data_IF_657740260145
#
_entry.id   IF_657740260145
#
_cell.length_a   1.000
_cell.length_b   1.000
_cell.length_c   1.000
_cell.angle_alpha   90.00
_cell.angle_beta   90.00
_cell.angle_gamma   90.00
#
_symmetry.space_group_name_H-M   'P 1'
#
loop_
_entity.id
_entity.type
_entity.pdbx_description
1 polymer ?
#
# COMPACT_ATOMS: atom_id res chain seq x y z
N UNK A 1 15.19 -19.99 34.42
CA UNK A 1 16.31 -20.14 33.40
C UNK A 1 15.63 -19.54 32.16
N UNK A 2 14.98 -17.80 32.70
CA UNK A 2 14.26 -17.19 31.54
C UNK A 2 14.89 -15.86 31.81
N UNK A 3 16.14 -16.13 31.81
CA UNK A 3 16.43 -14.56 31.81
C UNK A 3 16.63 -14.21 30.32
N UNK A 4 16.48 -12.99 30.26
CA UNK A 4 16.94 -12.00 28.62
C UNK A 4 16.46 -11.88 27.10
N UNK A 5 15.85 -12.85 27.19
CA UNK A 5 15.07 -13.05 25.66
C UNK A 5 14.46 -11.34 25.47
N UNK A 6 14.03 -10.81 26.43
CA UNK A 6 13.39 -9.82 26.27
C UNK A 6 14.37 -8.62 25.80
N UNK A 7 15.48 -8.92 26.35
CA UNK A 7 16.67 -7.59 25.90
C UNK A 7 16.88 -7.92 24.59
N UNK A 8 17.14 -9.10 24.21
CA UNK A 8 17.91 -9.69 23.05
C UNK A 8 16.49 -9.55 21.52
N UNK A 9 15.14 -9.15 21.92
CA UNK A 9 14.42 -9.24 21.14
C UNK A 9 14.03 -7.23 20.46
N UNK A 10 14.66 -6.65 22.19
CA UNK A 10 14.50 -5.15 21.87
C UNK A 10 16.13 -4.70 21.66
N UNK A 11 16.84 -5.75 21.71
CA UNK A 11 18.19 -4.75 20.83
C UNK A 11 18.43 -3.46 20.18
N UNK A 12 18.06 -2.22 20.55
CA UNK A 12 18.22 -1.44 20.09
C UNK A 12 19.14 0.29 20.89
N UNK A 13 19.01 -0.04 22.16
CA UNK A 13 19.19 0.42 23.19
C UNK A 13 20.38 0.10 23.75
N UNK A 14 21.56 -0.13 23.55
CA UNK A 14 22.52 0.03 24.16
C UNK A 14 23.38 1.89 23.99
N UNK A 15 23.28 2.39 24.77
CA UNK A 15 24.49 3.18 25.15
C UNK A 15 24.63 4.55 25.21
N UNK A 16 23.64 5.38 25.98
CA UNK A 16 23.86 6.42 26.63
C UNK A 16 23.71 6.67 27.71
N UNK A 17 24.50 6.46 28.82
CA UNK A 17 24.11 6.71 30.42
C UNK A 17 24.07 8.30 30.13
N UNK A 18 22.67 8.96 30.84
CA UNK A 18 22.71 10.23 31.64
C UNK A 18 21.67 10.75 31.29
N UNK A 19 20.70 11.07 32.24
CA UNK A 19 19.76 11.95 32.19
C UNK A 19 17.96 10.92 32.62
N UNK A 20 17.15 10.95 33.07
CA UNK A 20 16.33 10.33 33.20
C UNK A 20 15.08 11.17 32.23
N UNK A 21 14.75 10.67 31.25
CA UNK A 21 12.99 11.21 31.24
C UNK A 21 12.30 10.05 31.20
N UNK A 22 10.86 10.24 31.79
CA UNK A 22 9.80 9.44 31.88
C UNK A 22 9.55 7.90 31.00
N UNK A 23 9.87 6.83 31.56
CA UNK A 23 9.34 5.90 30.46
C UNK A 23 7.71 6.18 29.90
N UNK A 24 8.07 6.54 28.65
CA UNK A 24 6.94 6.41 27.88
C UNK A 24 6.50 5.15 27.11
N UNK A 25 5.48 4.78 28.34
CA UNK A 25 4.79 3.25 28.12
C UNK A 25 4.78 3.07 26.26
N UNK A 26 5.59 2.41 25.46
CA UNK A 26 5.79 1.81 24.45
C UNK A 26 4.75 0.40 24.22
N UNK A 27 3.68 1.01 23.60
CA UNK A 27 3.09 -0.23 23.44
C UNK A 27 3.53 -1.45 23.18
N UNK A 28 3.67 -2.64 23.53
CA UNK A 28 4.53 -4.10 23.65
C UNK A 28 4.26 -4.09 21.83
N UNK A 29 5.51 -4.39 21.16
CA UNK A 29 5.48 -4.62 20.17
C UNK A 29 4.68 -5.80 19.81
N UNK A 30 4.11 -6.44 20.65
CA UNK A 30 3.27 -7.70 20.00
C UNK A 30 1.48 -6.82 20.09
N UNK A 31 1.23 -6.17 21.08
CA UNK A 31 0.15 -5.17 20.61
C UNK A 31 0.24 -4.65 19.24
N UNK A 32 1.06 -3.85 18.71
CA UNK A 32 1.23 -3.23 17.04
C UNK A 32 1.59 -4.84 16.44
N UNK A 33 2.29 -5.51 16.47
CA UNK A 33 1.98 -6.82 15.63
C UNK A 33 0.63 -7.41 15.44
N UNK A 34 -0.26 -7.11 16.55
CA UNK A 34 -1.48 -8.16 16.54
C UNK A 34 -2.61 -6.88 16.01
N UNK A 35 -2.35 -5.77 16.34
CA UNK A 35 -2.92 -4.84 15.52
C UNK A 35 -3.42 -5.06 14.34
N UNK A 36 -1.66 -5.02 13.47
CA UNK A 36 -1.27 -4.82 12.00
C UNK A 36 -1.72 -6.30 11.37
N UNK A 37 -1.27 -7.89 12.44
CA UNK A 37 -1.52 -8.81 11.90
C UNK A 37 -3.64 -8.70 11.59
N UNK A 38 -4.22 -8.08 12.46
CA UNK A 38 -5.50 -8.48 12.26
C UNK A 38 -6.04 -7.42 11.21
N UNK A 39 -5.74 -6.47 10.48
CA UNK A 39 -5.66 -5.26 9.45
C UNK A 39 -5.33 -6.16 8.24
N UNK A 40 -4.64 -7.10 7.94
CA UNK A 40 -3.91 -7.79 7.14
C UNK A 40 -5.34 -7.87 6.53
N UNK A 41 -5.64 -8.36 5.36
CA UNK A 41 -6.96 -8.51 4.17
C UNK A 41 -6.64 -9.98 3.84
N UNK A 42 -7.52 -11.05 4.31
CA UNK A 42 -7.12 -12.28 4.30
C UNK A 42 -8.12 -12.68 2.92
N UNK A 43 -7.26 -12.82 1.48
CA UNK A 43 -8.06 -13.33 0.13
C UNK A 43 -7.85 -14.36 0.47
N UNK A 44 -9.16 -15.22 0.27
CA UNK A 44 -9.20 -16.91 0.11
C UNK A 44 -8.85 -17.53 -1.32
N UNK A 45 -9.32 -16.40 -2.28
CA UNK A 45 -9.52 -17.22 -4.10
C UNK A 45 -9.30 -16.15 -4.44
N UNK A 46 -9.07 -16.03 -6.14
CA UNK A 46 -9.57 -15.28 -6.94
C UNK A 46 -10.55 -14.60 -6.96
N UNK A 47 -11.66 -14.77 -6.98
CA UNK A 47 -12.65 -13.89 -6.94
C UNK A 47 -12.60 -12.49 -5.63
N UNK A 48 -12.29 -12.81 -4.51
CA UNK A 48 -11.90 -12.52 -3.48
C UNK A 48 -10.67 -11.02 -3.71
N UNK A 49 -9.97 -11.84 -4.91
CA UNK A 49 -8.62 -10.86 -5.05
C UNK A 49 -9.24 -9.39 -5.88
N UNK A 50 -10.23 -10.50 -7.00
CA UNK A 50 -10.44 -9.62 -8.16
C UNK A 50 -11.75 -8.46 -6.90
N UNK A 51 -12.12 -9.05 -6.24
CA UNK A 51 -13.47 -7.56 -5.63
C UNK A 51 -12.37 -6.64 -4.64
N UNK A 52 -11.32 -6.92 -4.38
CA UNK A 52 -10.56 -5.70 -3.72
C UNK A 52 -9.93 -5.25 -4.39
N UNK A 53 -9.34 -5.36 -5.24
CA UNK A 53 -9.18 -4.82 -6.70
C UNK A 53 -9.83 -3.72 -7.36
N UNK A 54 -11.14 -4.18 -7.19
CA UNK A 54 -12.39 -3.45 -8.00
C UNK A 54 -12.79 -2.68 -7.19
N UNK A 55 -12.82 -2.49 -5.78
CA UNK A 55 -12.66 -1.98 -4.71
C UNK A 55 -11.91 -0.86 -4.61
N UNK A 56 -10.33 -1.01 -4.60
CA UNK A 56 -9.21 -0.09 -4.76
C UNK A 56 -8.98 0.56 -5.82
N UNK A 57 -9.64 0.12 -6.77
CA UNK A 57 -9.47 0.99 -8.75
C UNK A 57 -10.62 1.70 -7.88
N UNK A 58 -12.01 1.04 -8.79
CA UNK A 58 -13.22 2.43 -8.51
C UNK A 58 -13.27 2.84 -7.00
N UNK A 59 -13.07 2.85 -6.07
CA UNK A 59 -14.07 3.71 -5.01
C UNK A 59 -13.63 5.24 -5.40
N UNK A 60 -13.72 5.67 -3.99
CA UNK A 60 -13.92 7.82 -4.14
C UNK A 60 -12.83 7.96 -3.12
N UNK A 61 -12.22 8.96 -3.20
CA UNK A 61 -11.16 9.67 -2.34
C UNK A 61 -10.42 9.35 -2.51
N UNK A 62 -8.41 9.56 -1.78
CA UNK A 62 -7.39 8.84 -1.50
C UNK A 62 -7.74 7.61 -0.87
N UNK A 63 -7.26 6.44 -1.91
CA UNK A 63 -7.54 5.42 -1.00
C UNK A 63 -5.55 4.78 -0.63
N UNK A 64 -5.65 3.82 -0.18
CA UNK A 64 -3.89 3.39 0.23
C UNK A 64 -3.90 2.01 0.39
N UNK A 65 -2.74 0.92 -0.44
CA UNK A 65 -2.77 -0.65 -0.48
C UNK A 65 -1.21 -0.44 -0.17
N UNK A 66 -1.35 -1.24 0.99
CA UNK A 66 0.15 -1.66 1.23
C UNK A 66 0.27 -3.43 1.37
N UNK A 67 1.78 -3.98 1.17
CA UNK A 67 2.33 -5.16 1.78
C UNK A 67 2.91 -4.97 3.04
N UNK A 68 2.30 -6.13 3.80
CA UNK A 68 3.15 -6.62 5.24
C UNK A 68 3.46 -7.94 4.46
N UNK A 69 4.81 -7.67 5.19
CA UNK A 69 6.23 -9.04 5.35
C UNK A 69 6.91 -9.07 6.28
N UNK A 70 7.72 -9.97 6.34
CA UNK A 70 8.28 -10.43 7.72
C UNK A 70 9.74 -8.66 8.02
N UNK A 71 10.05 -8.51 6.74
CA UNK A 71 10.74 -6.97 7.37
C UNK A 71 9.72 -5.88 7.42
N UNK A 72 8.64 -5.96 7.04
CA UNK A 72 7.37 -4.60 7.85
C UNK A 72 7.33 -5.02 8.99
N UNK A 73 7.20 -6.62 9.63
CA UNK A 73 6.49 -6.28 11.02
C UNK A 73 7.94 -6.15 11.65
N UNK A 74 8.57 -6.23 11.42
CA UNK A 74 10.63 -6.45 11.97
C UNK A 74 10.69 -4.57 12.15
N UNK A 75 9.83 -4.03 11.28
CA UNK A 75 10.13 -2.34 11.28
C UNK A 75 9.65 -1.99 12.66
N UNK A 76 7.79 -2.64 12.54
CA UNK A 76 7.36 -2.07 13.28
C UNK A 76 7.14 -1.91 15.09
N UNK A 77 8.11 -3.16 15.27
CA UNK A 77 9.23 -2.97 16.60
C UNK A 77 10.47 -2.09 17.02
N UNK A 78 10.86 -1.99 15.95
CA UNK A 78 12.14 -0.97 15.96
C UNK A 78 11.74 0.92 15.60
N UNK A 79 11.05 0.74 14.44
CA UNK A 79 10.60 2.05 14.43
C UNK A 79 9.58 2.88 15.25
N UNK A 80 9.18 3.73 16.09
CA UNK A 80 8.10 3.70 16.71
C UNK A 80 6.92 4.66 15.85
N UNK A 81 6.77 5.12 15.12
CA UNK A 81 6.36 5.44 13.94
C UNK A 81 5.08 4.61 13.20
N UNK A 82 6.50 3.65 12.42
CA UNK A 82 5.85 2.39 11.50
C UNK A 82 4.47 2.06 11.94
N UNK A 83 4.24 1.69 12.90
CA UNK A 83 2.91 0.54 12.75
C UNK A 83 2.39 1.56 12.79
N UNK A 84 1.60 3.07 13.40
CA UNK A 84 0.85 3.69 13.24
C UNK A 84 0.58 4.08 11.77
N UNK A 85 1.26 4.64 11.43
CA UNK A 85 1.23 5.00 9.63
C UNK A 85 1.19 3.04 8.69
N UNK A 86 1.11 2.02 8.98
CA UNK A 86 1.00 0.94 8.61
C UNK A 86 -0.30 0.91 8.18
N UNK A 87 -0.93 0.98 10.14
CA UNK A 87 -2.41 0.96 10.54
C UNK A 87 -3.53 2.28 9.69
N UNK A 88 -2.97 2.97 9.47
CA UNK A 88 -3.57 4.00 8.95
C UNK A 88 -4.24 3.71 7.31
N UNK A 89 -3.71 2.51 6.35
CA UNK A 89 -3.79 2.37 5.49
C UNK A 89 -4.97 1.27 4.75
N UNK A 90 -5.81 1.46 4.22
CA UNK A 90 -6.98 0.92 3.87
C UNK A 90 -6.97 -0.35 3.41
N UNK A 91 -6.03 -0.93 2.67
CA UNK A 91 -6.05 -1.74 2.14
C UNK A 91 -4.57 -2.49 2.67
N UNK A 92 -4.40 -3.95 3.46
CA UNK A 92 -3.30 -4.31 3.99
C UNK A 92 -3.35 -5.92 3.32
N UNK A 93 -2.20 -6.26 2.94
CA UNK A 93 -2.48 -7.88 1.63
C UNK A 93 -1.24 -8.37 2.22
N UNK A 94 -0.92 -9.90 2.66
CA UNK A 94 0.23 -10.33 2.68
C UNK A 94 0.89 -10.60 1.55
N UNK A 95 1.99 -10.30 1.93
CA UNK A 95 3.13 -10.68 1.10
C UNK A 95 4.05 -11.70 1.76
N UNK A 96 4.47 -12.73 1.11
CA UNK A 96 5.30 -13.92 1.24
C UNK A 96 5.40 -14.39 2.48
N UNK A 97 6.01 -15.92 2.36
CA UNK A 97 6.27 -16.95 3.13
C UNK A 97 5.87 -16.72 4.58
N UNK A 98 6.82 -15.81 5.24
CA UNK A 98 7.19 -15.35 6.64
C UNK A 98 5.96 -15.07 7.30
N UNK A 99 4.51 -14.30 6.25
CA UNK A 99 3.30 -14.23 6.89
C UNK A 99 2.44 -15.38 7.18
N UNK A 100 2.86 -15.98 6.08
CA UNK A 100 1.88 -17.41 6.10
C UNK A 100 2.35 -18.35 7.16
N UNK A 101 3.85 -18.44 7.66
CA UNK A 101 4.70 -18.80 8.46
C UNK A 101 3.99 -18.51 9.96
N UNK A 102 4.22 -17.01 10.13
CA UNK A 102 3.04 -16.84 11.42
C UNK A 102 1.32 -16.95 11.48
N UNK A 103 0.92 -16.90 10.53
CA UNK A 103 -0.43 -17.20 10.26
C UNK A 103 -0.76 -18.69 10.91
N UNK A 104 0.00 -19.59 10.42
CA UNK A 104 0.52 -21.06 10.65
C UNK A 104 0.56 -21.20 12.18
N UNK A 105 1.39 -20.73 12.67
CA UNK A 105 1.85 -20.36 14.28
C UNK A 105 0.28 -19.63 14.98
N UNK A 106 -0.24 -19.01 14.71
CA UNK A 106 -1.60 -18.06 15.21
C UNK A 106 -2.67 -19.27 14.49
N UNK A 107 -2.70 -20.00 13.82
CA UNK A 107 -3.89 -21.31 13.92
C UNK A 107 -4.69 -20.37 12.80
N UNK A 108 -4.18 -19.41 11.95
CA UNK A 108 -4.94 -18.46 10.56
C UNK A 108 -4.70 -19.31 9.69
N UNK A 109 -5.49 -19.54 8.99
CA UNK A 109 -5.63 -19.70 7.07
C UNK A 109 -5.00 -18.31 6.46
N UNK A 110 -3.95 -18.47 5.87
CA UNK A 110 -3.11 -17.11 5.32
C UNK A 110 -3.64 -16.80 4.23
N UNK A 111 -4.91 -17.39 3.35
CA UNK A 111 -5.27 -17.73 2.11
C UNK A 111 -4.22 -17.42 0.80
N UNK A 112 -4.60 -16.71 -0.26
CA UNK A 112 -3.33 -16.60 -1.21
C UNK A 112 -2.33 -15.02 -0.87
N UNK A 113 -0.95 -15.54 -1.66
CA UNK A 113 -0.11 -14.54 -1.23
C UNK A 113 -0.13 -13.64 -2.40
N UNK A 114 -0.89 -12.11 -1.87
CA UNK A 114 -0.99 -11.30 -2.11
C UNK A 114 0.27 -10.43 -3.12
N UNK A 115 1.66 -11.53 -3.12
CA UNK A 115 2.69 -11.00 -3.65
C UNK A 115 2.65 -9.79 -4.70
N UNK A 116 3.97 -8.38 -4.19
CA UNK A 116 3.22 -7.22 -4.67
C UNK A 116 4.07 -7.57 -5.98
N UNK A 117 4.55 -8.28 -6.22
CA UNK A 117 5.41 -8.37 -7.48
C UNK A 117 4.35 -8.81 -8.76
N UNK A 118 3.59 -9.88 -8.30
CA UNK A 118 2.26 -10.21 -8.92
C UNK A 118 0.86 -9.73 -8.88
N UNK A 119 0.97 -8.95 -7.74
CA UNK A 119 -0.52 -8.45 -7.44
C UNK A 119 -0.30 -6.41 -8.64
N UNK A 120 1.06 -6.33 -8.32
CA UNK A 120 1.30 -4.68 -9.09
C UNK A 120 1.33 -4.61 -10.47
N UNK A 121 1.18 -5.36 -11.54
CA UNK A 121 0.90 -5.72 -12.97
C UNK A 121 -0.76 -5.67 -12.97
N UNK A 122 -1.26 -6.03 -12.13
CA UNK A 122 -2.82 -6.28 -12.28
C UNK A 122 -3.48 -4.84 -12.07
N UNK A 123 -2.76 -4.73 -11.07
CA UNK A 123 -3.33 -3.15 -10.49
C UNK A 123 -2.79 -2.25 -11.96
N UNK A 124 -1.54 -2.10 -12.36
CA UNK A 124 -1.46 -1.02 -13.36
C UNK A 124 -2.31 -1.25 -14.40
N UNK A 125 -2.25 -2.64 -14.93
CA UNK A 125 -3.21 -2.75 -15.92
C UNK A 125 -4.63 -2.19 -15.88
N UNK A 126 -5.52 -2.04 -14.93
CA UNK A 126 -6.40 -1.22 -14.40
C UNK A 126 -6.50 0.23 -14.55
N UNK A 127 -5.53 1.04 -14.64
CA UNK A 127 -4.89 1.97 -14.81
C UNK A 127 -4.50 2.28 -16.39
N UNK A 128 -4.13 1.60 -17.05
CA UNK A 128 -4.04 1.27 -18.28
C UNK A 128 -4.28 2.53 -19.31
N UNK A 129 -3.81 3.85 -20.21
CA UNK A 129 -3.97 5.19 -20.44
C UNK A 129 -4.29 5.98 -19.21
N UNK A 130 -4.64 6.11 -18.06
CA UNK A 130 -4.52 6.56 -17.49
C UNK A 130 -3.18 7.54 -16.64
N UNK A 131 -2.91 8.72 -15.77
CA UNK A 131 -2.16 9.53 -14.93
C UNK A 131 -1.98 8.71 -13.94
N UNK A 132 -0.56 8.26 -14.06
CA UNK A 132 0.42 7.12 -12.89
C UNK A 132 1.32 8.37 -12.36
N UNK A 133 1.78 8.21 -11.24
CA UNK A 133 2.47 8.43 -10.61
C UNK A 133 3.61 7.49 -9.93
N UNK A 134 4.69 7.70 -10.47
CA UNK A 134 5.98 7.31 -10.13
C UNK A 134 7.38 7.35 -9.10
N UNK A 135 6.77 7.60 -7.56
CA UNK A 135 7.51 8.44 -6.45
C UNK A 135 8.47 7.29 -5.62
N UNK A 136 9.85 7.43 -6.06
CA UNK A 136 10.87 6.48 -5.19
C UNK A 136 11.94 6.49 -6.35
N UNK A 137 12.77 5.30 -5.00
CA UNK A 137 14.16 4.93 -5.55
C UNK A 137 15.24 6.23 -6.69
N UNK A 138 15.76 6.03 -7.46
CA UNK A 138 16.95 6.69 -8.14
C UNK A 138 16.38 6.92 -9.26
N UNK A 139 16.65 8.72 -9.91
CA UNK A 139 15.67 8.78 -10.63
C UNK A 139 15.94 8.13 -12.30
N UNK A 140 17.22 7.24 -12.65
CA UNK A 140 17.39 6.75 -13.81
C UNK A 140 16.55 5.49 -14.08
N UNK A 141 16.42 4.53 -12.57
CA UNK A 141 15.18 3.65 -11.90
C UNK A 141 13.87 3.86 -12.25
N UNK A 142 13.54 5.07 -11.78
CA UNK A 142 12.20 5.89 -12.03
C UNK A 142 11.87 5.76 -13.49
N UNK A 143 12.74 6.40 -14.21
CA UNK A 143 13.32 6.59 -15.52
C UNK A 143 12.33 5.77 -16.44
N UNK A 144 12.87 4.36 -16.53
CA UNK A 144 13.11 3.34 -16.97
C UNK A 144 11.64 2.82 -16.97
N UNK A 145 11.35 2.67 -15.66
CA UNK A 145 9.85 2.19 -14.87
C UNK A 145 8.66 2.77 -15.43
N UNK A 146 9.18 4.28 -16.03
CA UNK A 146 8.23 5.00 -16.68
C UNK A 146 7.74 4.78 -17.73
N UNK A 147 8.85 4.68 -18.31
CA UNK A 147 9.20 4.40 -20.12
C UNK A 147 8.65 2.65 -20.30
N UNK A 148 8.78 1.99 -19.79
CA UNK A 148 7.91 0.75 -19.18
C UNK A 148 6.34 0.95 -19.16
N UNK A 149 5.71 2.10 -18.41
CA UNK A 149 4.73 2.51 -18.30
C UNK A 149 3.84 2.96 -19.53
N UNK A 150 4.84 4.01 -20.16
CA UNK A 150 4.24 4.55 -21.29
C UNK A 150 4.27 3.51 -22.39
N UNK A 151 5.09 2.53 -22.58
CA UNK A 151 4.99 1.38 -23.72
C UNK A 151 3.91 0.52 -23.77
N UNK A 152 4.16 -0.36 -22.20
CA UNK A 152 3.26 -1.43 -21.88
C UNK A 152 1.44 -1.40 -21.90
N UNK A 153 1.77 0.09 -21.39
CA UNK A 153 0.45 0.68 -20.66
C UNK A 153 -0.47 1.47 -21.26
N UNK A 154 0.30 2.42 -22.18
CA UNK A 154 -0.18 3.62 -22.08
C UNK A 154 -0.51 4.86 -21.42
N UNK A 155 0.50 4.46 -19.97
CA UNK A 155 -0.08 5.55 -19.46
C UNK A 155 0.74 7.18 -19.46
N UNK A 156 0.05 8.23 -19.12
CA UNK A 156 0.91 9.68 -18.66
C UNK A 156 1.48 9.49 -17.50
N UNK A 157 2.50 9.74 -17.85
CA UNK A 157 3.58 9.12 -15.85
C UNK A 157 4.66 10.29 -15.84
N UNK A 158 4.24 10.81 -14.07
CA UNK A 158 4.94 11.93 -13.64
C UNK A 158 5.76 11.12 -12.82
N UNK A 159 6.96 11.93 -12.89
CA UNK A 159 8.16 11.52 -11.63
C UNK A 159 8.89 11.55 -10.67
N UNK A 160 9.08 11.44 -9.50
CA UNK A 160 10.24 11.47 -8.72
C UNK A 160 10.95 10.93 -8.05
N UNK A 161 12.33 10.96 -7.30
CA UNK A 161 13.07 10.45 -7.20
C UNK A 161 12.74 10.02 -5.17
N UNK A 162 13.21 9.25 -4.77
CA UNK A 162 12.78 8.78 -3.73
C UNK A 162 13.19 9.26 -2.62
N UNK A 163 14.07 10.37 -2.58
CA UNK A 163 14.69 11.31 -1.80
C UNK A 163 14.61 12.75 -1.41
N UNK A 164 13.52 12.99 -1.71
CA UNK A 164 12.62 14.43 -1.80
C UNK A 164 11.49 14.37 -0.30
N UNK A 165 11.51 15.63 0.40
CA UNK A 165 11.20 15.93 1.43
C UNK A 165 9.42 15.34 1.00
N UNK A 166 8.66 15.09 2.57
CA UNK A 166 7.78 14.46 2.14
C UNK A 166 6.51 15.00 1.86
N UNK A 167 6.70 16.89 1.93
CA UNK A 167 6.01 17.95 1.57
C UNK A 167 5.68 18.10 -0.22
N UNK A 168 6.99 17.77 -0.89
CA UNK A 168 7.42 17.71 -2.37
C UNK A 168 6.21 16.45 -3.26
N UNK A 169 6.15 15.19 -2.70
CA UNK A 169 5.45 14.70 -3.24
C UNK A 169 4.18 14.98 -3.29
N UNK A 170 3.34 15.52 -1.86
CA UNK A 170 2.09 15.91 -1.90
C UNK A 170 1.56 17.22 -3.38
N UNK A 171 2.86 18.17 -2.70
CA UNK A 171 2.58 19.62 -3.92
C UNK A 171 2.55 18.51 -5.50
N UNK A 172 3.54 17.87 -5.78
CA UNK A 172 3.77 17.69 -6.71
C UNK A 172 2.33 16.14 -7.29
N UNK A 173 2.01 15.59 -6.54
CA UNK A 173 0.28 14.89 -6.51
C UNK A 173 -0.93 15.64 -6.31
N UNK A 174 -1.06 17.44 -5.72
CA UNK A 174 -1.91 18.04 -5.90
C UNK A 174 -1.61 18.23 -7.06
N UNK A 175 -1.03 19.05 -7.94
CA UNK A 175 -1.04 19.22 -9.17
C UNK A 175 -1.30 18.70 -10.29
N UNK A 176 -0.61 17.43 -10.30
CA UNK A 176 -0.16 16.46 -11.37
C UNK A 176 -1.87 15.69 -11.47
N UNK A 177 -2.40 15.29 -10.26
CA UNK A 177 -3.71 15.17 -10.19
C UNK A 177 -3.39 13.43 -10.78
N UNK A 178 -2.81 12.55 -10.48
CA UNK A 178 -2.47 11.21 -10.99
C UNK A 178 -3.64 10.36 -10.34
N UNK A 179 -3.75 9.55 -11.09
CA UNK A 179 -5.10 8.31 -10.88
C UNK A 179 -4.50 6.90 -9.78
N UNK A 180 -3.17 7.16 -10.23
CA UNK A 180 -2.36 6.09 -9.92
C UNK A 180 -0.63 6.78 -9.04
N UNK A 181 -0.81 6.16 -8.26
CA UNK A 181 0.20 6.69 -7.28
C UNK A 181 1.10 5.41 -6.66
N UNK A 182 2.50 4.99 -7.67
CA UNK A 182 2.92 3.90 -6.72
C UNK A 182 4.76 4.51 -5.74
N UNK A 183 4.48 4.02 -5.10
CA UNK A 183 5.51 4.28 -4.01
C UNK A 183 6.70 3.16 -3.91
N UNK A 184 7.57 3.91 -4.39
CA UNK A 184 8.94 2.79 -4.67
C UNK A 184 10.19 3.36 -3.78
N UNK A 185 9.81 3.44 -2.39
CA UNK A 185 10.89 4.72 -1.32
C UNK A 185 11.44 3.38 -0.30
N UNK A 186 10.88 2.21 -0.67
CA UNK A 186 11.14 1.12 0.83
C UNK A 186 9.99 1.65 2.18
N UNK A 187 10.47 0.98 2.66
CA UNK A 187 9.95 1.23 4.36
C UNK A 187 10.99 1.59 5.30
N UNK A 188 10.83 2.36 6.16
CA UNK A 188 9.09 2.61 6.60
C UNK A 188 8.73 4.11 5.91
N UNK A 189 9.24 4.51 4.87
CA UNK A 189 9.39 6.08 4.49
C UNK A 189 8.43 5.78 3.44
N UNK A 190 7.73 4.83 2.29
CA UNK A 190 6.63 5.25 1.68
C UNK A 190 5.23 4.47 2.86
N UNK A 191 5.01 4.14 3.50
CA UNK A 191 3.77 4.28 4.59
C UNK A 191 3.39 5.47 5.37
N UNK A 192 4.27 6.27 5.57
CA UNK A 192 4.43 7.55 6.49
C UNK A 192 4.04 8.42 5.24
N UNK A 193 4.73 8.64 3.86
CA UNK A 193 4.42 9.26 2.52
C UNK A 193 2.97 8.75 1.88
N UNK A 194 2.82 8.09 2.01
CA UNK A 194 1.25 7.34 1.87
C UNK A 194 0.00 8.05 2.85
N UNK A 195 0.47 7.93 3.89
CA UNK A 195 -0.41 8.48 5.19
C UNK A 195 -0.81 10.15 4.50
N UNK A 196 0.26 10.14 4.50
CA UNK A 196 0.61 12.27 4.51
C UNK A 196 -0.12 12.63 3.04
N UNK A 197 -0.20 11.63 1.94
CA UNK A 197 -0.38 11.84 0.42
C UNK A 197 -2.44 11.69 0.63
N UNK A 198 -2.67 10.44 1.35
CA UNK A 198 -4.15 10.36 1.76
C UNK A 198 -5.11 11.56 2.15
N UNK A 199 -4.51 12.16 3.59
CA UNK A 199 -4.67 12.95 4.15
C UNK A 199 -4.66 14.38 3.35
N UNK A 200 -3.75 14.56 2.55
CA UNK A 200 -3.32 15.68 1.75
C UNK A 200 -4.31 16.07 0.33
N UNK A 201 -4.64 15.31 -0.06
CA UNK A 201 -5.18 14.64 -1.74
C UNK A 201 -6.91 14.80 -1.74
N UNK A 202 -7.58 15.52 -2.53
CA UNK A 202 -8.81 15.81 -2.51
C UNK A 202 -9.47 15.32 -3.80
N UNK A 203 -9.02 14.36 -4.23
CA UNK A 203 -9.21 14.05 -5.28
C UNK A 203 -9.31 12.14 -5.18
N UNK A 204 -9.79 11.46 -6.37
CA UNK A 204 -9.84 10.26 -6.24
C UNK A 204 -8.69 9.98 -6.99
N UNK A 205 -7.91 8.98 -6.01
CA UNK A 205 -6.81 8.66 -6.56
C UNK A 205 -6.22 7.19 -5.57
N UNK A 206 -5.30 6.15 -6.62
CA UNK A 206 -5.06 4.77 -5.76
C UNK A 206 -3.43 4.69 -5.05
N UNK A 207 -3.30 5.44 -4.07
CA UNK A 207 -1.95 5.21 -3.92
C UNK A 207 -1.38 3.92 -3.47
N UNK A 208 -0.61 3.25 -3.82
CA UNK A 208 0.33 1.71 -3.56
C UNK A 208 1.48 1.88 -2.78
N UNK A 209 2.16 1.69 -1.84
CA UNK A 209 3.39 0.89 -1.13
C UNK A 209 4.40 0.03 -2.03
N UNK A 210 4.52 0.62 -3.37
CA UNK A 210 4.96 -0.80 -4.00
C UNK A 210 6.18 -0.82 -3.81
N UNK A 211 7.25 -0.10 -3.40
CA UNK A 211 8.92 -1.13 -2.46
C UNK A 211 9.41 -1.31 -3.93
N UNK A 212 9.27 -2.69 -3.96
CA UNK A 212 10.49 -3.26 -5.12
C UNK A 212 9.63 -2.94 -6.38
N UNK A 213 8.95 -2.55 -6.53
CA UNK A 213 8.36 -2.31 -8.02
C UNK A 213 8.97 -1.79 -9.25
N UNK A 214 9.21 -0.80 -8.45
CA UNK A 214 10.04 0.22 -9.59
C UNK A 214 11.69 -0.85 -10.00
N UNK A 215 12.21 -1.32 -9.35
CA UNK A 215 13.39 -2.33 -9.60
C UNK A 215 13.03 -3.16 -10.54
N UNK A 216 11.53 -3.86 -10.74
CA UNK A 216 11.42 -4.20 -11.56
C UNK A 216 10.78 -3.92 -13.09
N UNK A 217 9.92 -3.08 -12.63
CA UNK A 217 9.79 -2.31 -14.09
C UNK A 217 10.88 -2.03 -14.74
N UNK A 218 11.72 -0.95 -14.14
CA UNK A 218 12.98 -0.72 -14.96
C UNK A 218 14.11 -1.36 -15.27
N UNK A 219 13.29 -3.00 -15.50
CA UNK A 219 14.38 -4.41 -15.54
C UNK A 219 15.56 -4.16 -14.85
N UNK A 220 16.18 -3.42 -13.99
CA UNK A 220 17.04 -3.16 -12.82
C UNK A 220 17.31 -4.63 -12.41
N UNK A 221 16.21 -5.42 -11.60
CA UNK A 221 16.21 -6.56 -11.05
C UNK A 221 15.58 -7.37 -11.76
N UNK A 222 16.00 -8.67 -12.13
CA UNK A 222 15.02 -9.89 -12.78
C UNK A 222 14.07 -10.70 -11.77
N UNK A 223 13.18 -10.94 -12.55
CA UNK A 223 12.65 -11.65 -11.31
C UNK A 223 13.12 -13.05 -11.32
N UNK A 224 12.31 -13.90 -9.80
CA UNK A 224 13.12 -15.37 -9.97
C UNK A 224 12.38 -16.32 -11.05
N UNK A 225 12.99 -17.38 -11.47
CA UNK A 225 12.70 -18.28 -12.13
C UNK A 225 10.92 -19.07 -11.29
N UNK A 226 10.47 -19.17 -12.02
CA UNK A 226 9.09 -19.47 -11.90
C UNK A 226 9.10 -20.95 -10.88
N UNK A 227 9.59 -21.70 -11.31
CA UNK A 227 9.74 -22.62 -10.26
C UNK A 227 10.04 -22.33 -8.80
N UNK A 228 11.07 -20.94 -8.83
CA UNK A 228 11.87 -20.68 -7.51
C UNK A 228 10.52 -19.52 -6.72
N UNK A 229 9.76 -18.85 -7.54
CA UNK A 229 8.39 -18.17 -7.13
C UNK A 229 7.69 -19.20 -6.47
N UNK A 230 7.23 -20.51 -7.03
CA UNK A 230 6.55 -21.59 -6.87
C UNK A 230 6.66 -22.01 -5.14
N UNK A 231 8.18 -22.51 -5.02
CA UNK A 231 8.41 -22.89 -3.90
C UNK A 231 8.90 -21.73 -2.64
N UNK A 232 8.32 -20.83 -2.94
CA UNK A 232 8.43 -19.31 -2.11
C UNK A 232 10.36 -19.03 -2.03
N UNK A 233 10.53 -19.52 -2.59
CA UNK A 233 12.40 -18.83 -2.73
C UNK A 233 12.98 -17.70 -3.22
N UNK A 234 11.74 -16.74 -4.20
CA UNK A 234 11.83 -15.45 -3.88
C UNK A 234 13.00 -14.93 -3.30
N UNK A 235 12.84 -14.46 -1.93
CA UNK A 235 13.65 -13.77 -1.34
C UNK A 235 15.52 -14.33 -1.87
N UNK A 236 15.42 -15.71 -1.37
CA UNK A 236 16.56 -16.00 -1.62
C UNK A 236 17.31 -15.41 -2.82
N UNK A 237 16.76 -15.93 -3.83
CA UNK A 237 16.84 -15.25 -5.29
C UNK A 237 17.34 -13.99 -5.17
N UNK A 238 16.72 -12.97 -4.62
CA UNK A 238 16.81 -11.53 -4.35
C UNK A 238 18.04 -11.17 -3.82
N UNK A 239 18.27 -11.95 -2.41
CA UNK A 239 19.56 -12.05 -1.67
C UNK A 239 20.59 -12.01 -2.36
N UNK A 240 20.87 -13.25 -3.09
CA UNK A 240 21.90 -13.76 -4.35
C UNK A 240 22.13 -12.53 -5.23
N UNK A 241 21.63 -11.69 -5.86
CA UNK A 241 21.50 -10.80 -6.81
C UNK A 241 22.23 -9.31 -5.89
N UNK A 242 21.29 -8.97 -4.70
CA UNK A 242 21.92 -7.88 -3.88
C UNK A 242 22.04 -8.53 -2.40
N UNK A 243 23.32 -9.07 -2.12
CA UNK A 243 23.72 -9.31 -1.11
C UNK A 243 23.77 -8.28 -0.12
N UNK A 244 24.72 -7.41 -0.03
CA UNK A 244 24.83 -6.11 0.74
C UNK A 244 23.62 -5.70 0.91
N UNK A 245 22.98 -5.33 0.12
CA UNK A 245 21.45 -4.31 0.19
C UNK A 245 20.77 -5.45 1.38
N UNK A 246 20.74 -6.86 1.25
CA UNK A 246 19.28 -7.44 1.85
C UNK A 246 20.05 -8.45 3.03
N UNK A 247 20.56 -8.51 2.97
CA UNK A 247 21.65 -9.30 3.91
C UNK A 247 21.24 -9.36 5.77
N UNK A 248 21.29 -7.75 5.60
CA UNK A 248 20.52 -7.42 7.29
C UNK A 248 19.42 -7.59 7.64
N UNK A 249 18.39 -7.66 6.19
CA UNK A 249 17.01 -7.83 5.75
C UNK A 249 16.78 -9.33 6.30
N UNK A 250 17.44 -10.37 5.55
CA UNK A 250 17.10 -11.56 5.63
C UNK A 250 18.07 -12.70 6.35
N UNK A 251 19.06 -12.75 6.60
CA UNK A 251 20.13 -13.58 7.36
C UNK A 251 19.78 -13.04 8.69
N UNK A 252 19.55 -11.68 9.19
CA UNK A 252 19.28 -11.52 10.74
C UNK A 252 17.83 -11.07 11.12
N UNK A 253 16.91 -10.57 9.69
CA UNK A 253 15.59 -10.27 10.30
C UNK A 253 15.09 -11.17 10.10
N UNK A 254 14.87 -12.62 9.56
CA UNK A 254 14.24 -13.69 9.36
C UNK A 254 13.81 -14.44 10.68
N UNK A 255 15.32 -14.90 10.99
CA UNK A 255 15.48 -15.47 12.38
C UNK A 255 14.58 -14.24 13.64
N UNK A 256 14.87 -12.95 14.04
CA UNK A 256 14.19 -12.20 14.62
C UNK A 256 12.85 -12.28 14.15
N UNK A 257 12.52 -12.37 13.10
CA UNK A 257 10.89 -12.35 12.72
C UNK A 257 9.93 -13.44 13.62
N UNK A 258 10.97 -14.71 13.05
CA UNK A 258 10.21 -15.87 13.61
C UNK A 258 10.49 -16.12 14.89
N UNK A 259 11.75 -15.56 15.77
CA UNK A 259 11.34 -15.71 16.81
C UNK A 259 10.53 -14.75 18.09
N UNK A 260 9.85 -13.35 17.32
CA UNK A 260 8.80 -12.72 17.52
C UNK A 260 7.77 -13.01 17.29
N UNK A 261 7.32 -13.95 16.11
CA UNK A 261 6.30 -14.88 15.74
C UNK A 261 5.87 -15.98 16.86
N UNK A 262 6.83 -16.95 16.90
CA UNK A 262 6.61 -17.91 18.13
C UNK A 262 6.56 -17.20 19.32
N UNK A 263 7.15 -16.06 20.06
CA UNK A 263 6.66 -15.44 21.05
C UNK A 263 5.19 -14.72 20.94
N UNK A 264 4.92 -14.30 19.92
CA UNK A 264 3.36 -13.59 19.87
C UNK A 264 2.27 -15.08 19.95
N UNK A 265 2.76 -16.40 19.06
CA UNK A 265 1.85 -17.36 19.24
C UNK A 265 1.84 -18.08 20.50
N UNK A 266 2.59 -17.94 21.49
CA UNK A 266 2.83 -18.47 22.76
C UNK A 266 1.99 -17.37 23.85
N UNK A 267 2.01 -16.30 23.35
CA UNK A 267 1.53 -15.35 24.73
C UNK A 267 0.41 -15.15 24.55
N UNK A 268 0.24 -15.69 26.27
CA UNK A 268 -1.40 -15.74 26.34
C UNK A 268 -2.11 -13.90 26.24
N UNK A 269 -2.88 -14.19 25.35
CA UNK A 269 -4.16 -13.32 25.08
C UNK A 269 -5.54 -13.50 25.03
N UNK A 270 -6.02 -13.23 25.95
CA UNK A 270 -6.77 -13.21 27.13
C UNK A 270 -8.38 -12.90 25.32
N UNK A 271 -8.00 -12.44 24.45
CA UNK A 271 -8.62 -12.24 23.20
C UNK A 271 -9.04 -13.50 22.36
N UNK A 272 -8.03 -14.51 22.29
CA UNK A 272 -7.61 -15.54 21.38
C UNK A 272 -8.95 -16.20 20.78
N UNK A 273 -9.89 -15.37 21.13
CA UNK A 273 -11.49 -16.12 20.19
C UNK A 273 -11.00 -14.79 19.05
N UNK A 274 -10.15 -15.42 18.43
CA UNK A 274 -10.20 -14.59 16.77
C UNK A 274 -11.23 -15.82 16.02
N UNK A 275 -12.52 -15.35 16.16
CA UNK A 275 -13.38 -16.41 15.57
C UNK A 275 -12.75 -16.15 13.58
N UNK A 276 -13.28 -17.06 12.93
CA UNK A 276 -13.09 -17.14 11.86
C UNK A 276 -14.72 -16.45 11.16
N UNK A 277 -14.57 -15.45 10.56
CA UNK A 277 -15.19 -15.07 10.08
C UNK A 277 -15.51 -13.05 10.89
N UNK A 278 -14.82 -12.22 10.04
CA UNK A 278 -15.78 -10.81 10.36
C UNK A 278 -16.52 -11.10 8.54
N UNK A 279 -17.58 -10.77 8.26
CA UNK A 279 -17.90 -10.36 7.34
C UNK A 279 -17.45 -9.29 6.09
N UNK A 280 -17.51 -9.91 4.72
CA UNK A 280 -17.14 -8.80 4.06
C UNK A 280 -18.36 -7.33 4.41
N UNK A 281 -16.73 -6.38 4.37
CA UNK A 281 -17.74 -4.67 4.63
C UNK A 281 -18.31 -4.31 3.41
N UNK A 282 -19.74 -4.03 3.78
CA UNK A 282 -20.42 -4.12 2.39
C UNK A 282 -19.84 -2.12 2.45
N UNK A 283 -20.09 -2.03 1.08
CA UNK A 283 -19.85 -0.39 1.17
C UNK A 283 -20.58 0.48 1.92
N UNK A 284 -20.39 1.20 2.74
CA UNK A 284 -21.23 2.13 3.18
C UNK A 284 -22.19 2.88 2.12
N UNK A 285 -23.44 2.93 2.11
CA UNK A 285 -23.96 3.58 1.57
C UNK A 285 -24.02 4.79 2.65
N UNK A 286 -23.46 5.70 2.22
CA UNK A 286 -23.82 7.37 2.75
C UNK A 286 -25.47 7.66 3.29
N UNK A 287 -25.64 6.92 3.86
CA UNK A 287 -27.14 7.91 4.94
C UNK A 287 -26.58 9.55 4.80
N UNK A 288 -27.06 10.28 4.08
CA UNK A 288 -27.13 11.56 3.93
C UNK A 288 -28.60 11.71 4.44
N UNK A 289 -28.66 12.09 5.54
CA UNK A 289 -30.13 12.29 6.15
C UNK A 289 -30.19 13.74 5.35
N UNK A 290 -31.02 14.01 4.81
CA UNK A 290 -31.77 15.51 5.06
C UNK A 290 -33.45 15.13 4.93
N UNK A 291 -33.85 15.77 6.17
CA UNK A 291 -34.95 15.84 6.44
C UNK A 291 -35.64 16.77 6.18
N UNK A 292 -36.54 17.06 5.34
CA UNK A 292 -37.53 18.07 5.27
C UNK A 292 -39.03 17.32 4.46
N UNK A 293 -40.19 18.25 4.84
CA UNK A 293 -41.48 16.94 4.78
C UNK A 293 -42.56 16.81 3.88
N UNK A 294 -43.28 16.20 4.03
CA UNK A 294 -44.50 15.76 3.68
C UNK A 294 -45.15 15.61 2.16
N UNK A 295 -45.87 14.53 2.00
CA UNK A 295 -46.87 14.05 1.12
C UNK A 295 -47.88 14.86 0.33
N UNK A 296 -48.17 14.32 -0.65
CA UNK A 296 -49.28 14.77 -1.89
C UNK A 296 -49.02 13.98 -2.59
N UNK A 297 -50.46 12.88 -3.02
CA UNK A 297 -50.50 12.15 -3.88
C UNK A 297 -51.20 12.49 -5.16
N UNK A 298 -50.97 11.39 -6.04
CA UNK A 298 -51.97 10.89 -7.34
C UNK A 298 -51.98 11.90 -8.90
N UNK A 299 -51.66 11.45 -10.06
CA UNK A 299 -51.82 11.92 -10.95
C UNK A 299 -51.10 11.74 -12.21
N UNK A 300 -51.50 10.61 -12.88
CA UNK A 300 -51.73 10.34 -14.29
C UNK A 300 -51.67 10.51 -15.31
N UNK A 301 -50.34 10.60 -16.19
CA UNK A 301 -50.38 11.34 -17.91
C UNK A 301 -49.41 11.20 -18.30
N UNK A 302 -50.07 10.30 -19.63
CA UNK A 302 -49.13 9.80 -20.55
C UNK A 302 -48.25 10.75 -21.27
N UNK A 303 -47.15 10.43 -22.54
CA UNK A 303 -46.03 11.40 -22.70
C UNK A 303 -46.39 11.93 -23.74
N UNK A 304 -46.40 13.21 -24.23
CA UNK A 304 -45.88 13.50 -25.52
C UNK A 304 -44.72 13.15 -26.20
N UNK A 305 -44.19 12.72 -27.42
CA UNK A 305 -43.50 12.56 -28.21
C UNK A 305 -42.95 13.87 -28.72
N UNK A 306 -41.65 14.37 -30.01
CA UNK A 306 -40.56 14.70 -29.99
C UNK A 306 -40.31 16.01 -30.74
N UNK A 307 -40.37 17.01 -30.46
CA UNK A 307 -39.32 18.05 -31.07
C UNK A 307 -39.08 19.31 -30.24
N UNK A 308 -37.98 19.86 -30.38
CA UNK A 308 -36.96 20.98 -30.42
C UNK A 308 -35.57 20.99 -30.38
N UNK A 309 -34.87 21.12 -31.39
CA UNK A 309 -33.71 21.94 -31.45
C UNK A 309 -32.46 21.97 -30.36
N UNK A 310 -31.60 21.07 -30.65
CA UNK A 310 -29.76 21.48 -30.06
C UNK A 310 -29.47 23.31 -30.12
N UNK A 311 -29.41 23.75 -29.42
CA UNK A 311 -27.90 24.65 -30.10
C UNK A 311 -26.69 24.58 -29.73
N UNK A 312 -26.01 24.21 -30.75
CA UNK A 312 -24.73 23.84 -30.86
C UNK A 312 -23.43 25.06 -30.18
N UNK A 313 -23.05 24.70 -29.13
CA UNK A 313 -22.08 25.71 -28.86
C UNK A 313 -20.65 25.70 -30.09
N UNK A 314 -20.47 26.99 -30.17
CA UNK A 314 -19.37 26.92 -30.83
C UNK A 314 -17.91 27.22 -30.70
N UNK A 315 -16.98 26.36 -31.36
CA UNK A 315 -16.00 26.63 -31.14
C UNK A 315 -15.06 28.31 -31.03
N UNK A 316 -14.04 28.09 -30.09
CA UNK A 316 -13.02 29.23 -29.78
C UNK A 316 -11.96 28.94 -31.17
N UNK A 317 -11.70 30.08 -31.79
CA UNK A 317 -10.69 30.29 -32.48
C UNK A 317 -8.95 30.17 -31.88
N UNK A 318 -8.23 29.43 -32.68
CA UNK A 318 -6.74 29.62 -31.87
C UNK A 318 -6.29 30.89 -32.13
N UNK A 319 -5.25 30.98 -30.34
CA UNK A 319 -4.62 31.75 -30.16
C UNK A 319 -2.82 32.19 -30.98
N UNK A 320 -2.91 33.03 -32.13
CA UNK A 320 -1.70 33.10 -32.45
C UNK A 320 -0.23 33.22 -31.19
N UNK A 321 0.85 32.78 -32.24
CA UNK A 321 2.07 32.91 -31.18
C UNK A 321 2.59 34.41 -31.27
N UNK A 322 2.60 34.70 -29.90
CA UNK A 322 3.53 36.15 -30.07
C UNK A 322 5.23 36.12 -30.41
N UNK A 323 5.69 36.86 -31.08
CA UNK A 323 6.76 37.08 -31.60
C UNK A 323 7.82 37.87 -30.68
N UNK A 324 8.91 37.49 -30.14
CA UNK A 324 10.17 38.09 -29.40
C UNK A 324 10.81 38.82 -30.42
N UNK A 325 11.33 39.92 -30.38
CA UNK A 325 12.02 40.77 -31.32
C UNK A 325 13.51 40.26 -30.63
N UNK A 326 14.57 40.88 -31.60
CA UNK A 326 15.57 40.35 -31.53
C UNK A 326 16.77 39.92 -30.95
#
# INVERSE_FOLDING_TARGET
MWLDLEQLVTVGDTGVAGFGFPRQHRPEWRVNWQAVVKQIHVTSDDAAKNGLLDEFVGGFGARTLGFVNAHALNSAVTDQGFAADVLTLDHIVRDGIGINTLYRMLGIRAGLNLNGTDLMPEIIARFAGRRVALLGTQLPIVHRAADRLRRDYGCDVVIADGFQPDGFYLKLAATARPDLIILGMGMPKQERVARRLKHGLNHDVAIVCGGAILDFLSGHVPRAPSWMRSAGLEWAYRLSLEPKRLFRRYVIGNPLFLMRSAILAVWPNPSRRIAPGLPERRPSTNAFGIGGPAARSHGDVSPPSPESRVPVIAALPPVRPIAIPP
#
